data_IF_270206985605
#
_entry.id   IF_270206985605
#
_cell.length_a   1.000
_cell.length_b   1.000
_cell.length_c   1.000
_cell.angle_alpha   90.00
_cell.angle_beta   90.00
_cell.angle_gamma   90.00
#
_symmetry.space_group_name_H-M   'P 1'
#
loop_
_entity.id
_entity.type
_entity.pdbx_description
1 polymer ?
#
# COMPACT_ATOMS: atom_id res chain seq x y z
N UNK A 1 5.90 8.42 11.73
CA UNK A 1 6.78 8.94 13.01
C UNK A 1 7.75 10.11 12.91
N UNK A 2 8.83 10.30 11.65
CA UNK A 2 9.66 11.06 11.82
C UNK A 2 9.22 12.25 11.32
N UNK A 3 8.78 12.48 10.56
CA UNK A 3 7.83 13.62 9.65
C UNK A 3 6.69 14.30 11.00
N UNK A 4 5.87 13.63 11.27
CA UNK A 4 4.98 13.78 12.76
C UNK A 4 5.71 14.90 13.68
N UNK A 5 6.65 14.23 14.34
CA UNK A 5 7.69 14.50 15.16
C UNK A 5 8.32 15.94 14.78
N UNK A 6 9.03 16.11 13.82
CA UNK A 6 9.04 17.67 12.61
C UNK A 6 8.37 18.87 12.61
N UNK A 7 7.37 18.12 12.50
CA UNK A 7 6.13 19.20 12.49
C UNK A 7 5.99 19.67 13.98
N UNK A 8 5.05 19.12 14.19
CA UNK A 8 5.47 19.48 16.01
C UNK A 8 6.07 20.24 16.70
N UNK A 9 7.32 19.89 16.51
CA UNK A 9 8.81 20.60 17.07
C UNK A 9 8.56 22.44 16.07
N UNK A 10 8.45 22.04 14.92
CA UNK A 10 8.20 23.27 14.02
C UNK A 10 6.74 24.58 14.18
N UNK A 11 5.82 23.64 13.83
CA UNK A 11 4.61 24.98 13.89
C UNK A 11 4.21 25.61 15.25
N UNK A 12 4.71 25.14 16.49
CA UNK A 12 4.65 26.24 16.84
C UNK A 12 5.23 27.97 17.37
N UNK A 13 6.98 27.41 16.03
CA UNK A 13 7.36 28.90 15.78
C UNK A 13 6.33 29.66 14.89
N UNK A 14 5.50 28.79 13.80
CA UNK A 14 4.97 29.35 13.08
C UNK A 14 2.96 29.87 13.26
N UNK A 15 2.75 29.55 14.51
CA UNK A 15 1.23 29.99 14.81
C UNK A 15 1.21 30.11 16.05
N UNK A 16 0.78 30.68 16.13
CA UNK A 16 -0.34 31.69 17.54
C UNK A 16 -1.11 30.51 18.31
N UNK A 17 -1.35 30.14 19.15
CA UNK A 17 -2.10 29.42 20.06
C UNK A 17 -2.32 28.26 19.96
N UNK A 18 -1.91 27.37 19.15
CA UNK A 18 -1.96 26.00 18.62
C UNK A 18 -1.52 24.95 19.75
N UNK A 19 -2.01 24.15 20.45
CA UNK A 19 -1.13 23.23 21.30
C UNK A 19 -0.76 21.83 20.36
N UNK A 20 0.39 21.76 19.89
CA UNK A 20 0.66 20.89 19.03
C UNK A 20 0.91 19.79 19.85
N UNK A 21 1.31 19.88 21.25
CA UNK A 21 2.37 18.72 21.94
C UNK A 21 1.46 18.07 22.10
N UNK A 22 0.21 18.22 22.42
CA UNK A 22 -1.28 17.26 22.83
C UNK A 22 -1.67 16.53 21.36
N UNK A 23 -1.39 17.43 20.34
CA UNK A 23 -2.09 16.92 19.27
C UNK A 23 -1.08 16.13 18.21
N UNK A 24 0.34 16.37 18.91
CA UNK A 24 1.39 15.04 18.52
C UNK A 24 1.23 13.76 19.15
N UNK A 25 1.03 14.06 20.47
CA UNK A 25 0.86 12.53 21.54
C UNK A 25 0.07 12.48 20.73
N UNK A 26 -1.36 12.74 20.72
CA UNK A 26 -2.91 11.54 20.54
C UNK A 26 -2.42 11.08 19.08
N UNK A 27 -1.69 12.22 17.54
CA UNK A 27 -1.92 11.42 16.46
C UNK A 27 -0.48 10.42 16.21
N UNK A 28 0.44 10.68 17.44
CA UNK A 28 1.49 9.57 17.70
C UNK A 28 0.74 8.13 18.32
N UNK A 29 0.03 7.98 18.94
CA UNK A 29 -0.69 6.98 19.67
C UNK A 29 -1.62 6.45 18.42
N UNK A 30 -2.28 6.98 17.59
CA UNK A 30 -2.84 6.49 16.67
C UNK A 30 -2.44 5.63 15.80
N UNK A 31 -0.95 6.36 15.18
CA UNK A 31 0.08 5.91 14.32
C UNK A 31 0.40 4.28 15.22
N UNK A 32 0.87 4.19 16.20
CA UNK A 32 1.47 3.18 17.23
C UNK A 32 0.18 2.61 16.82
N UNK A 33 -1.06 2.46 17.29
CA UNK A 33 -2.14 1.67 17.09
C UNK A 33 -2.24 0.93 16.34
N UNK A 34 -2.03 2.01 15.04
CA UNK A 34 -2.05 1.10 13.72
C UNK A 34 -1.02 0.39 13.39
N UNK A 35 0.28 0.45 13.56
CA UNK A 35 1.43 -0.23 13.65
C UNK A 35 1.00 -1.54 13.93
N UNK A 36 1.11 -1.36 15.06
CA UNK A 36 1.02 -2.73 16.10
C UNK A 36 0.15 -3.71 15.44
N UNK A 37 -1.70 -3.01 15.21
CA UNK A 37 -2.68 -4.25 14.53
C UNK A 37 -2.18 -4.47 13.31
N UNK A 38 -1.67 -3.89 12.46
CA UNK A 38 -0.74 -4.06 11.02
C UNK A 38 0.05 -5.22 11.13
N UNK A 39 0.66 -4.84 12.02
CA UNK A 39 2.40 -5.60 12.35
C UNK A 39 1.81 -7.26 12.56
N UNK A 40 0.86 -7.25 13.83
CA UNK A 40 0.22 -8.86 14.13
C UNK A 40 -0.83 -9.49 12.95
N UNK A 41 -1.41 -8.66 12.13
CA UNK A 41 -2.09 -9.18 11.22
C UNK A 41 -1.11 -9.70 10.12
N UNK A 42 -0.28 -9.07 9.59
CA UNK A 42 0.72 -9.92 8.69
C UNK A 42 1.63 -10.57 9.19
N UNK A 43 1.91 -11.00 10.09
CA UNK A 43 3.08 -11.73 10.59
C UNK A 43 2.01 -13.19 10.97
N UNK A 44 0.72 -13.00 10.81
CA UNK A 44 -0.26 -14.64 10.47
C UNK A 44 0.29 -15.15 9.27
N UNK A 45 0.62 -14.33 8.05
CA UNK A 45 0.57 -14.82 6.52
C UNK A 45 2.25 -15.31 6.50
N UNK A 46 2.07 -16.51 6.16
CA UNK A 46 3.25 -17.99 5.87
C UNK A 46 4.15 -17.08 5.10
N UNK A 47 5.65 -16.96 6.13
CA UNK A 47 6.81 -15.97 4.46
C UNK A 47 6.62 -16.27 3.12
N UNK A 48 5.93 -17.42 3.00
CA UNK A 48 6.28 -17.30 1.24
C UNK A 48 5.47 -17.05 0.39
N UNK A 49 3.84 -16.69 1.17
CA UNK A 49 3.06 -15.60 0.95
C UNK A 49 3.19 -14.40 1.16
N UNK A 50 4.07 -13.92 1.29
CA UNK A 50 4.35 -12.26 1.74
C UNK A 50 4.89 -11.59 0.70
N UNK A 51 4.35 -11.87 -0.32
CA UNK A 51 4.77 -11.46 -1.78
C UNK A 51 4.14 -11.13 -2.65
N UNK A 52 4.04 -9.95 -3.21
CA UNK A 52 2.90 -9.37 -4.39
C UNK A 52 3.20 -8.56 -5.32
N UNK A 53 2.38 -8.20 -6.42
CA UNK A 53 3.10 -7.09 -7.46
C UNK A 53 1.89 -6.26 -7.41
N UNK A 54 3.00 -5.14 -7.53
CA UNK A 54 1.82 -3.56 -7.49
C UNK A 54 1.43 -2.45 -8.40
N UNK A 55 0.84 -1.60 -8.23
CA UNK A 55 0.94 -1.05 -9.35
C UNK A 55 1.85 0.08 -9.43
N UNK A 56 2.44 0.54 -8.54
CA UNK A 56 3.80 1.77 -8.57
C UNK A 56 4.48 1.32 -7.32
N UNK A 57 5.58 1.84 -7.30
CA UNK A 57 6.92 1.42 -6.49
C UNK A 57 6.35 1.96 -4.84
N UNK A 58 5.15 2.90 -4.98
CA UNK A 58 5.39 3.57 -3.71
C UNK A 58 4.68 2.80 -2.45
N UNK A 59 4.26 1.04 -2.67
CA UNK A 59 4.34 0.48 -1.64
C UNK A 59 5.50 0.16 -1.01
N UNK A 60 6.60 0.01 -1.17
CA UNK A 60 7.56 -0.06 -1.28
C UNK A 60 8.26 -0.44 0.14
N UNK A 61 7.95 0.95 0.38
CA UNK A 61 8.44 1.03 2.17
C UNK A 61 7.24 0.60 2.95
N UNK A 62 6.25 0.50 2.90
CA UNK A 62 5.18 0.07 3.09
C UNK A 62 5.52 -1.65 3.50
N UNK A 63 5.50 -2.58 2.38
CA UNK A 63 5.78 -3.51 2.25
C UNK A 63 7.07 -3.66 3.20
N UNK A 64 8.00 -3.18 3.31
CA UNK A 64 9.27 -3.49 3.19
C UNK A 64 9.06 -3.39 5.51
N UNK A 65 8.17 -2.47 5.72
CA UNK A 65 8.52 -2.20 7.19
C UNK A 65 7.03 -3.46 7.99
N UNK A 66 6.34 -4.14 6.71
CA UNK A 66 5.49 -5.13 7.80
C UNK A 66 6.20 -6.30 7.34
N UNK A 67 7.35 -6.30 6.87
CA UNK A 67 7.89 -7.84 6.36
C UNK A 67 7.50 -8.64 4.91
N UNK A 68 6.42 -7.58 4.31
CA UNK A 68 6.54 -8.03 2.84
C UNK A 68 7.03 -7.77 1.82
N UNK A 69 6.45 -8.73 0.63
CA UNK A 69 7.68 -7.95 -0.30
C UNK A 69 6.71 -7.90 -1.59
N UNK A 70 7.33 -6.63 -2.52
CA UNK A 70 6.83 -6.11 -3.60
C UNK A 70 8.14 -6.76 -4.74
N UNK A 71 7.60 -7.87 -5.52
CA UNK A 71 8.35 -8.59 -6.53
C UNK A 71 8.11 -7.62 -7.83
N UNK A 72 7.57 -6.78 -7.92
CA UNK A 72 7.34 -6.06 -9.11
C UNK A 72 6.71 -5.34 -9.12
N UNK A 73 6.33 -3.96 -10.39
CA UNK A 73 5.55 -3.10 -10.08
C UNK A 73 4.30 -3.41 -12.13
N UNK A 74 3.52 -2.77 -11.79
CA UNK A 74 2.96 -2.64 -12.87
C UNK A 74 3.69 -1.67 -14.30
N UNK A 75 3.48 -0.21 -13.16
CA UNK A 75 4.01 0.85 -13.83
C UNK A 75 5.69 0.49 -13.60
N UNK A 76 6.25 0.29 -14.59
CA UNK A 76 8.08 0.83 -13.97
C UNK A 76 8.65 1.70 -13.89
N UNK A 77 9.27 1.45 -12.88
CA UNK A 77 9.72 2.80 -11.85
C UNK A 77 11.00 3.81 -13.11
N UNK A 78 10.62 4.78 -13.06
CA UNK A 78 10.84 5.83 -13.87
C UNK A 78 10.40 6.11 -15.81
N UNK A 79 9.28 5.59 -16.00
CA UNK A 79 8.55 5.72 -16.32
C UNK A 79 6.85 6.97 -16.56
N UNK A 80 6.85 7.76 -16.89
CA UNK A 80 5.36 8.38 -16.59
C UNK A 80 4.54 7.59 -16.52
N UNK A 81 3.44 8.04 -15.44
CA UNK A 81 2.26 7.99 -15.18
C UNK A 81 1.15 6.83 -15.79
N UNK A 82 1.24 7.51 -17.19
CA UNK A 82 0.59 7.44 -17.99
C UNK A 82 1.02 6.47 -19.60
N UNK A 83 2.36 5.91 -18.97
CA UNK A 83 3.02 5.24 -19.99
C UNK A 83 2.44 3.93 -19.97
N UNK A 84 2.06 2.53 -20.80
CA UNK A 84 1.43 1.75 -21.05
C UNK A 84 2.25 0.60 -21.34
N UNK A 85 3.03 -0.43 -19.81
CA UNK A 85 3.60 -0.54 -20.08
C UNK A 85 4.44 -1.88 -21.51
N UNK A 86 4.99 -2.58 -21.25
CA UNK A 86 5.29 -2.92 -22.82
C UNK A 86 5.09 -4.38 -22.86
N UNK A 87 4.98 -4.99 -24.22
CA UNK A 87 4.75 -6.30 -23.91
C UNK A 87 5.61 -7.41 -23.22
N UNK A 88 7.01 -7.12 -23.09
CA UNK A 88 8.31 -7.75 -22.76
C UNK A 88 7.79 -7.37 -21.20
N UNK A 89 7.38 -6.27 -20.74
CA UNK A 89 7.28 -6.37 -19.05
C UNK A 89 6.38 -7.11 -18.69
N UNK A 90 5.35 -7.50 -19.59
CA UNK A 90 4.11 -7.77 -19.61
C UNK A 90 4.58 -9.25 -19.23
N UNK A 91 5.13 -9.52 -20.44
CA UNK A 91 5.82 -11.50 -20.34
C UNK A 91 6.63 -11.71 -19.06
N UNK A 92 7.31 -10.33 -18.35
CA UNK A 92 8.33 -10.25 -17.28
C UNK A 92 7.74 -10.69 -16.07
N UNK A 93 6.38 -10.10 -15.69
CA UNK A 93 5.68 -9.56 -14.68
C UNK A 93 4.85 -11.17 -15.00
N UNK A 94 3.82 -11.87 -15.82
CA UNK A 94 3.52 -13.16 -15.96
C UNK A 94 4.79 -14.20 -15.56
N UNK A 95 5.92 -14.10 -16.33
CA UNK A 95 7.17 -15.13 -15.60
C UNK A 95 7.22 -14.97 -14.05
N UNK A 96 7.12 -13.89 -13.70
CA UNK A 96 7.75 -13.86 -12.25
C UNK A 96 6.63 -14.05 -11.22
N UNK A 97 5.37 -13.81 -11.63
CA UNK A 97 4.24 -14.44 -11.17
C UNK A 97 4.25 -16.20 -10.56
N UNK A 98 4.35 -16.54 -12.26
CA UNK A 98 4.86 -18.29 -12.18
C UNK A 98 5.98 -18.57 -11.37
N UNK A 99 6.73 -18.28 -11.18
CA UNK A 99 8.12 -18.37 -10.68
C UNK A 99 8.02 -18.48 -9.44
N UNK A 100 7.51 -17.25 -8.72
CA UNK A 100 7.17 -16.72 -7.39
C UNK A 100 6.07 -17.53 -6.87
N UNK A 101 5.07 -17.93 -7.66
CA UNK A 101 4.19 -18.54 -7.15
C UNK A 101 3.31 -17.50 -6.50
N UNK A 102 3.01 -15.95 -6.90
CA UNK A 102 2.36 -15.06 -6.48
C UNK A 102 0.92 -15.35 -7.05
N UNK A 103 0.11 -14.63 -5.77
CA UNK A 103 -1.50 -14.59 -6.11
C UNK A 103 -2.13 -13.49 -5.94
N UNK A 104 -1.59 -12.53 -5.56
CA UNK A 104 -1.96 -11.27 -5.53
C UNK A 104 -1.67 -10.20 -6.19
N UNK A 105 -2.12 -9.24 -7.35
CA UNK A 105 -1.35 -8.24 -8.01
C UNK A 105 -2.15 -7.11 -7.38
N UNK A 106 -2.08 -5.85 -7.54
CA UNK A 106 -2.68 -4.75 -6.45
C UNK A 106 -2.80 -3.36 -7.53
N UNK A 107 -3.89 -3.00 -7.62
CA UNK A 107 -4.25 -1.98 -8.55
C UNK A 107 -4.55 -0.60 -7.41
N UNK A 108 -4.12 -0.01 -8.32
CA UNK A 108 -4.40 1.77 -7.41
C UNK A 108 -6.12 2.16 -7.76
N UNK A 109 -6.59 2.92 -6.69
CA UNK A 109 -7.81 3.20 -6.74
C UNK A 109 -8.06 4.11 -7.46
N UNK A 110 -8.79 4.39 -8.43
CA UNK A 110 -8.62 5.77 -9.31
C UNK A 110 -7.90 5.95 -10.69
N UNK A 111 -7.46 4.39 -10.84
CA UNK A 111 -6.34 4.34 -11.94
C UNK A 111 -6.93 3.30 -12.85
N UNK A 112 -6.85 3.36 -14.33
CA UNK A 112 -6.93 2.63 -14.87
C UNK A 112 -6.28 0.83 -14.61
N UNK A 113 -7.32 0.18 -14.19
CA UNK A 113 -6.58 -1.16 -13.86
C UNK A 113 -6.77 -2.56 -15.15
N UNK A 114 -6.46 -1.90 -16.46
CA UNK A 114 -6.77 -2.70 -17.38
C UNK A 114 -5.87 -3.63 -17.75
N UNK A 115 -4.67 -2.83 -17.41
CA UNK A 115 -3.56 -4.14 -17.76
C UNK A 115 -3.49 -4.83 -16.26
N UNK A 116 -3.96 -4.75 -14.94
CA UNK A 116 -3.63 -5.09 -14.10
C UNK A 116 -4.62 -6.64 -13.98
N UNK A 117 -5.95 -6.02 -14.28
CA UNK A 117 -6.67 -7.32 -14.75
C UNK A 117 -6.49 -8.32 -15.65
N UNK A 118 -5.83 -7.71 -17.27
CA UNK A 118 -5.17 -8.51 -18.04
C UNK A 118 -4.11 -9.59 -17.40
N UNK A 119 -3.39 -9.11 -16.71
CA UNK A 119 -2.06 -9.61 -16.53
C UNK A 119 -2.75 -10.53 -15.08
N UNK A 120 -3.82 -10.81 -14.29
CA UNK A 120 -4.16 -11.53 -13.33
C UNK A 120 -4.87 -12.60 -14.34
N UNK A 121 -5.70 -12.68 -15.32
CA UNK A 121 -6.46 -13.22 -16.15
C UNK A 121 -5.50 -14.13 -16.95
N UNK A 122 -4.59 -13.66 -17.87
CA UNK A 122 -3.35 -14.66 -18.03
C UNK A 122 -2.92 -15.35 -17.46
N UNK A 123 -2.36 -15.07 -15.86
CA UNK A 123 -1.84 -15.27 -15.15
C UNK A 123 -3.04 -16.58 -14.60
N UNK A 124 -4.07 -16.83 -14.57
CA UNK A 124 -5.11 -17.42 -13.86
C UNK A 124 -5.13 -16.98 -12.17
N UNK A 125 -5.57 -15.89 -12.02
CA UNK A 125 -5.14 -15.35 -10.62
C UNK A 125 -6.75 -14.67 -10.40
N UNK A 126 -7.10 -14.28 -9.12
CA UNK A 126 -8.45 -13.99 -9.00
C UNK A 126 -8.33 -12.28 -9.62
N UNK A 127 -9.53 -11.42 -9.47
CA UNK A 127 -9.19 -10.02 -10.20
C UNK A 127 -8.49 -9.14 -9.08
N UNK A 128 -7.30 -8.08 -9.53
CA UNK A 128 -6.84 -7.46 -8.76
C UNK A 128 -6.99 -6.22 -7.53
N UNK A 129 -6.42 -6.27 -6.56
CA UNK A 129 -7.50 -5.75 -5.50
C UNK A 129 -6.58 -4.71 -5.60
N UNK A 130 -7.86 -3.82 -5.95
CA UNK A 130 -7.47 -2.44 -5.66
C UNK A 130 -7.97 -1.92 -4.19
N UNK A 131 -6.52 -1.44 -3.98
CA UNK A 131 -5.89 -0.67 -3.06
C UNK A 131 -6.09 1.37 -3.07
N UNK A 132 -6.29 2.28 -1.92
CA UNK A 132 -6.46 3.58 -1.99
C UNK A 132 -4.62 3.82 -0.76
N UNK A 133 -3.96 4.29 -1.58
CA UNK A 133 -2.69 4.18 -0.59
C UNK A 133 -2.19 5.69 -0.90
N UNK A 134 -3.24 6.49 -2.13
CA UNK A 134 -2.25 8.17 -2.36
C UNK A 134 -3.61 9.20 -1.78
N UNK A 135 -4.56 8.91 -1.59
CA UNK A 135 -5.97 9.94 -1.44
C UNK A 135 -7.06 8.96 -0.14
N UNK A 136 -7.80 9.68 0.74
CA UNK A 136 -8.22 9.59 1.58
C UNK A 136 -9.96 9.53 1.01
N UNK A 137 -10.81 9.13 1.27
CA UNK A 137 -12.16 8.50 0.78
C UNK A 137 -12.88 10.00 1.56
N UNK A 138 -13.65 10.05 0.91
CA UNK A 138 -15.36 11.13 2.00
C UNK A 138 -15.10 11.16 2.97
N UNK A 139 -15.47 12.09 4.14
CA UNK A 139 -15.60 12.06 5.24
C UNK A 139 -16.92 11.25 5.42
N UNK A 140 -16.67 10.67 6.75
CA UNK A 140 -17.99 9.47 7.20
C UNK A 140 -17.44 7.97 6.53
N UNK A 141 -16.77 7.76 5.40
CA UNK A 141 -16.44 6.94 4.38
C UNK A 141 -15.64 5.70 5.45
N UNK A 142 -15.37 4.35 4.83
CA UNK A 142 -13.81 4.19 5.25
C UNK A 142 -12.36 4.42 4.64
N UNK A 143 -11.47 5.05 5.43
CA UNK A 143 -10.58 5.03 4.42
C UNK A 143 -10.72 7.34 4.38
N UNK A 144 -11.32 7.74 5.39
CA UNK A 144 -11.69 9.23 5.27
C UNK A 144 -10.44 9.61 5.99
N UNK A 145 -9.60 8.83 7.26
CA UNK A 145 -8.29 9.57 7.52
C UNK A 145 -7.42 8.59 7.59
N UNK A 146 -6.34 8.99 7.40
CA UNK A 146 -5.05 8.42 7.42
C UNK A 146 -4.75 7.23 8.12
N UNK A 147 -5.57 6.99 9.51
CA UNK A 147 -5.07 5.56 10.49
C UNK A 147 -6.83 4.91 9.48
N UNK A 148 -7.71 5.63 9.21
CA UNK A 148 -8.79 4.45 8.77
C UNK A 148 -8.14 3.94 7.23
N UNK A 149 -7.57 4.39 6.47
CA UNK A 149 -7.29 4.15 5.45
C UNK A 149 -6.19 3.38 5.29
N UNK A 150 -5.11 3.11 5.88
CA UNK A 150 -4.37 2.40 6.41
C UNK A 150 -4.96 1.07 6.91
N UNK A 151 -5.75 0.74 8.08
CA UNK A 151 -6.41 0.18 8.74
C UNK A 151 -7.46 -1.02 7.19
N UNK A 152 -8.02 -0.37 6.66
CA UNK A 152 -8.90 -0.68 5.89
C UNK A 152 -7.67 -1.52 4.60
N UNK A 153 -6.87 -1.14 4.02
CA UNK A 153 -6.07 -1.37 3.10
C UNK A 153 -5.18 -2.48 3.29
N UNK A 154 -4.51 -1.98 4.75
CA UNK A 154 -4.00 -3.42 5.21
C UNK A 154 -4.73 -4.20 5.08
N UNK A 155 -5.69 -4.30 5.93
CA UNK A 155 -6.79 -5.70 5.98
C UNK A 155 -7.27 -6.43 4.78
N UNK A 156 -7.69 -5.33 3.58
CA UNK A 156 -7.43 -6.29 2.93
C UNK A 156 -6.32 -6.84 2.11
N UNK A 157 -5.44 -6.43 1.73
CA UNK A 157 -4.35 -6.87 1.91
C UNK A 157 -3.77 -7.99 2.40
N UNK A 158 -3.98 -8.26 3.61
CA UNK A 158 -4.07 -9.22 4.59
C UNK A 158 -4.70 -10.10 4.06
N UNK A 159 -6.00 -10.38 4.11
CA UNK A 159 -7.11 -11.40 3.29
C UNK A 159 -6.49 -12.08 2.35
N UNK A 160 -6.00 -10.74 1.51
CA UNK A 160 -5.72 -11.54 -0.33
C UNK A 160 -4.63 -12.34 0.02
N UNK A 161 -3.07 -12.05 0.85
CA UNK A 161 -2.28 -12.83 1.39
C UNK A 161 -2.49 -14.08 2.05
N UNK A 162 -3.79 -13.97 2.47
CA UNK A 162 -3.53 -15.88 3.49
C UNK A 162 -4.28 -16.60 2.25
N UNK A 163 -5.20 -16.30 1.08
CA UNK A 163 -5.52 -17.28 0.15
C UNK A 163 -4.78 -17.94 -0.26
#
# INVERSE_FOLDING_TARGET
>A
KKMVKTLAERLPKIGRGIDTQSTYEQYLKEINAVDNELSQLFRQIAPEKRVFISHHSNLGQFAKHFGLTVAGTIIASGSGESADPSARHFSGLLALIRKQKIHVVVSDQGQSDAFARRLTEDAGLPPPLSLSFEYLEPIGQSGDTWSSMMLTNGKRLHRALLK
#
